data_IF_289458544110
#
_entry.id   IF_289458544110
#
_cell.length_a   1.000
_cell.length_b   1.000
_cell.length_c   1.000
_cell.angle_alpha   90.00
_cell.angle_beta   90.00
_cell.angle_gamma   90.00
#
_symmetry.space_group_name_H-M   'P 1'
#
loop_
_entity.id
_entity.type
_entity.pdbx_description
1 polymer ?
#
# COMPACT_ATOMS: atom_id res chain seq x y z
N UNK A 1 41.98 -40.12 -3.59
CA UNK A 1 41.91 -39.04 -2.06
C UNK A 1 41.34 -37.73 -2.98
N UNK A 2 39.61 -37.44 -2.63
CA UNK A 2 38.85 -36.68 -2.64
C UNK A 2 39.50 -34.89 -2.61
N UNK A 3 39.16 -33.69 -3.11
CA UNK A 3 39.09 -32.93 -3.24
C UNK A 3 38.32 -31.93 -3.66
N UNK A 4 36.98 -32.51 -4.13
CA UNK A 4 36.15 -31.67 -4.62
C UNK A 4 35.99 -29.92 -3.89
N UNK A 5 36.35 -29.14 -3.75
CA UNK A 5 36.23 -27.52 -3.38
C UNK A 5 34.39 -27.13 -3.90
N UNK A 6 33.96 -27.30 -2.52
CA UNK A 6 32.30 -27.14 -2.31
C UNK A 6 31.13 -26.16 -2.83
N UNK A 7 30.34 -26.41 -3.66
CA UNK A 7 29.33 -25.46 -4.28
C UNK A 7 29.80 -24.20 -3.26
N UNK A 8 29.31 -23.09 -4.23
CA UNK A 8 29.14 -22.12 -3.84
C UNK A 8 27.39 -22.39 -3.62
N UNK A 9 26.83 -22.31 -1.69
CA UNK A 9 26.43 -22.41 -1.40
C UNK A 9 25.31 -21.06 -1.14
N UNK A 10 25.37 -20.52 -2.48
CA UNK A 10 24.27 -19.16 -2.45
C UNK A 10 22.95 -19.67 -2.45
N UNK A 11 22.49 -20.17 -1.07
CA UNK A 11 21.29 -19.86 -0.76
C UNK A 11 20.33 -18.72 -1.08
N UNK A 12 20.00 -19.09 -2.19
CA UNK A 12 18.96 -17.83 -2.92
C UNK A 12 17.84 -17.24 -1.61
N UNK A 13 18.20 -16.49 -1.06
CA UNK A 13 17.27 -15.74 0.01
C UNK A 13 16.38 -15.44 -1.01
N UNK A 14 15.39 -15.54 -0.64
CA UNK A 14 14.23 -15.57 -1.43
C UNK A 14 13.70 -14.35 -1.55
N UNK A 15 13.87 -13.72 -3.27
CA UNK A 15 13.64 -12.67 -3.10
C UNK A 15 12.32 -11.55 -3.00
N UNK A 16 12.63 -10.86 -1.74
CA UNK A 16 11.46 -10.33 -1.22
C UNK A 16 9.90 -10.13 -2.21
N UNK A 17 8.95 -10.43 -2.10
CA UNK A 17 8.04 -10.24 -2.42
C UNK A 17 7.04 -8.87 -2.65
N UNK A 18 7.03 -7.44 -2.87
CA UNK A 18 6.90 -6.25 -2.81
C UNK A 18 5.17 -6.09 -2.92
N UNK A 19 4.80 -5.05 -2.11
CA UNK A 19 3.29 -5.01 -1.95
C UNK A 19 3.13 -3.32 -1.52
N UNK A 20 3.20 -2.77 -2.61
CA UNK A 20 2.45 -0.90 -2.74
C UNK A 20 1.48 -0.98 -1.78
N UNK A 21 1.34 -0.36 -0.58
CA UNK A 21 0.06 0.45 -0.19
C UNK A 21 -0.26 1.39 0.13
N UNK A 22 -1.44 1.71 -1.10
CA UNK A 22 -1.66 3.62 -1.44
C UNK A 22 -2.86 3.49 -1.36
N UNK A 23 -3.53 4.76 -1.01
CA UNK A 23 -5.03 5.62 -1.11
C UNK A 23 -4.84 6.18 -0.26
N UNK A 24 -5.66 6.50 0.72
CA UNK A 24 -5.98 7.40 2.05
C UNK A 24 -6.05 6.70 3.29
N UNK A 25 -7.09 7.22 4.18
CA UNK A 25 -7.24 6.99 5.17
C UNK A 25 -7.39 5.55 5.65
N UNK A 26 -8.05 4.89 4.70
CA UNK A 26 -8.62 3.49 5.43
C UNK A 26 -7.44 2.35 5.19
N UNK A 27 -6.32 3.14 3.66
CA UNK A 27 -5.34 1.80 3.71
C UNK A 27 -4.04 2.87 4.91
N UNK A 28 -4.22 3.99 4.89
CA UNK A 28 -3.21 4.33 6.18
C UNK A 28 -3.45 3.72 7.71
N UNK A 29 -4.31 3.76 7.64
CA UNK A 29 -4.88 3.25 8.69
C UNK A 29 -5.84 3.86 9.62
N UNK A 30 -6.83 3.34 10.10
CA UNK A 30 -7.37 4.27 11.40
C UNK A 30 -8.51 3.24 12.75
N UNK A 31 -7.79 1.96 12.37
CA UNK A 31 -8.59 1.21 13.73
C UNK A 31 -7.95 0.91 14.48
N UNK A 32 -8.87 0.90 15.29
CA UNK A 32 -8.51 1.78 16.90
C UNK A 32 -8.23 3.21 17.23
N UNK A 33 -8.38 4.10 16.49
CA UNK A 33 -8.24 5.41 16.54
C UNK A 33 -9.28 6.05 16.97
N UNK A 34 -9.71 6.76 18.32
CA UNK A 34 -10.50 7.38 19.02
C UNK A 34 -10.88 8.77 18.00
N UNK A 35 -11.97 8.79 17.73
CA UNK A 35 -12.63 10.03 16.75
C UNK A 35 -11.70 11.36 17.93
N UNK A 36 -12.07 11.56 19.06
CA UNK A 36 -12.39 12.79 20.16
C UNK A 36 -10.42 12.82 20.52
N UNK A 37 -9.96 11.77 21.06
CA UNK A 37 -9.00 12.28 21.68
C UNK A 37 -7.73 12.07 20.08
N UNK A 38 -7.88 11.89 18.93
CA UNK A 38 -7.14 10.94 18.07
C UNK A 38 -5.81 10.04 18.62
N UNK A 39 -6.25 9.60 19.75
CA UNK A 39 -5.20 8.83 19.62
C UNK A 39 -5.15 6.89 19.61
N UNK A 40 -4.57 6.58 19.37
CA UNK A 40 -4.74 4.62 18.86
C UNK A 40 -4.52 4.20 20.34
N UNK A 41 -5.68 3.03 20.65
CA UNK A 41 -6.11 2.59 21.45
C UNK A 41 -4.78 1.18 21.66
N UNK A 42 -3.98 1.35 20.95
CA UNK A 42 -2.92 0.12 20.68
C UNK A 42 -3.34 -1.29 20.39
N UNK A 43 -4.26 -1.46 20.05
CA UNK A 43 -5.08 -3.12 20.13
C UNK A 43 -4.15 -3.27 18.72
N UNK A 44 -4.00 -4.52 18.92
CA UNK A 44 -3.30 -4.87 17.41
C UNK A 44 -4.11 -6.96 17.60
N UNK A 45 -4.75 -6.94 16.52
CA UNK A 45 -5.60 -7.93 16.17
C UNK A 45 -4.64 -9.35 15.57
N UNK A 46 -4.78 -10.42 16.17
CA UNK A 46 -3.84 -12.16 16.32
C UNK A 46 -3.55 -11.81 14.63
N UNK A 47 -4.40 -11.71 13.72
CA UNK A 47 -4.18 -11.58 12.11
C UNK A 47 -3.70 -10.72 11.93
N UNK A 48 -2.79 -9.26 12.21
CA UNK A 48 -2.09 -8.69 12.39
C UNK A 48 -0.44 -8.58 13.15
N UNK A 49 -0.25 -9.68 13.48
CA UNK A 49 0.81 -9.72 14.41
C UNK A 49 1.85 -9.52 13.52
N UNK A 50 2.99 -9.18 14.09
CA UNK A 50 4.17 -8.64 13.14
C UNK A 50 5.02 -10.66 13.17
N UNK A 51 5.85 -10.81 12.50
CA UNK A 51 6.77 -12.06 11.64
C UNK A 51 7.66 -11.45 11.17
N UNK A 52 8.80 -11.23 12.29
CA UNK A 52 10.17 -10.39 11.65
C UNK A 52 10.77 -11.35 10.74
N UNK A 53 10.84 -12.53 10.63
CA UNK A 53 11.45 -13.40 9.54
C UNK A 53 10.81 -13.23 7.90
N UNK A 54 9.40 -12.72 8.16
CA UNK A 54 8.72 -12.68 6.92
C UNK A 54 7.73 -11.32 6.41
N UNK A 55 7.62 -10.67 7.23
CA UNK A 55 7.10 -9.41 6.78
C UNK A 55 7.86 -8.10 7.46
N UNK A 56 8.33 -7.29 6.09
CA UNK A 56 9.39 -6.16 6.69
C UNK A 56 8.52 -5.09 6.07
N UNK A 57 8.70 -3.87 6.44
CA UNK A 57 7.88 -2.86 5.87
C UNK A 57 8.95 -1.79 5.20
N UNK A 58 8.89 -0.91 4.51
CA UNK A 58 9.93 0.32 4.15
C UNK A 58 9.52 1.56 4.92
N UNK A 59 10.57 1.79 5.56
CA UNK A 59 10.40 3.30 6.22
C UNK A 59 10.76 4.60 5.68
N UNK A 60 10.09 5.68 6.08
CA UNK A 60 9.99 6.89 5.35
C UNK A 60 11.55 7.75 5.13
N UNK A 61 12.54 6.54 5.59
CA UNK A 61 13.55 6.98 5.51
C UNK A 61 14.52 5.76 4.28
N UNK A 62 13.45 5.08 4.05
CA UNK A 62 13.74 4.40 2.73
C UNK A 62 14.93 2.79 2.98
N UNK A 63 15.20 2.47 4.78
CA UNK A 63 15.12 1.50 5.23
C UNK A 63 14.09 0.29 5.36
N UNK A 64 14.43 -0.87 5.15
CA UNK A 64 14.01 -2.08 5.73
C UNK A 64 13.71 -2.42 6.79
N UNK A 65 12.84 -2.14 7.55
CA UNK A 65 12.38 -2.70 9.11
C UNK A 65 11.16 -3.35 9.30
N UNK A 66 11.31 -4.40 10.68
CA UNK A 66 10.25 -5.50 10.66
C UNK A 66 8.73 -4.76 10.52
N UNK A 67 7.99 -5.41 9.98
CA UNK A 67 6.38 -4.82 10.05
C UNK A 67 5.90 -4.59 11.35
N UNK A 68 5.04 -3.38 11.99
CA UNK A 68 4.52 -3.51 12.80
C UNK A 68 3.20 -2.11 12.39
N UNK A 69 2.20 -2.73 13.05
CA UNK A 69 0.96 -1.70 12.97
C UNK A 69 1.73 -0.46 14.15
N UNK A 70 1.26 0.88 14.08
CA UNK A 70 0.59 1.21 12.46
C UNK A 70 1.57 1.31 11.08
N UNK A 71 1.61 0.98 10.39
CA UNK A 71 1.93 0.94 9.02
C UNK A 71 2.55 2.50 9.05
N UNK A 72 1.54 3.18 8.42
CA UNK A 72 1.74 4.58 7.81
C UNK A 72 2.11 5.65 8.96
N UNK A 73 2.59 4.98 9.93
CA UNK A 73 2.97 6.28 11.04
C UNK A 73 3.63 7.18 10.92
N UNK A 74 4.62 6.84 10.06
CA UNK A 74 6.11 7.71 9.49
C UNK A 74 5.88 8.64 8.16
N UNK A 75 4.84 7.85 7.42
CA UNK A 75 4.48 8.01 6.30
C UNK A 75 2.96 9.15 5.98
N UNK A 76 2.19 8.88 6.60
CA UNK A 76 0.61 9.78 7.03
C UNK A 76 0.69 10.86 8.22
N UNK A 77 2.15 11.65 8.26
CA UNK A 77 2.33 12.40 9.39
C UNK A 77 1.53 13.66 10.01
N UNK A 78 0.96 13.71 8.97
CA UNK A 78 -0.29 14.77 9.69
C UNK A 78 -1.54 14.46 10.37
N UNK A 79 -1.40 12.81 10.30
CA UNK A 79 -2.89 12.19 11.12
C UNK A 79 -2.66 11.01 12.09
N UNK A 80 -2.74 10.69 13.28
CA UNK A 80 -2.74 9.50 13.67
C UNK A 80 -3.01 8.26 13.48
N UNK A 81 -1.82 7.52 12.91
CA UNK A 81 -2.25 5.76 12.20
C UNK A 81 -2.78 5.00 13.49
N UNK A 82 -3.49 4.08 13.23
CA UNK A 82 -3.54 2.74 13.75
C UNK A 82 -3.58 1.77 12.78
N UNK A 83 -4.59 0.96 13.32
CA UNK A 83 -4.43 -0.83 12.64
C UNK A 83 -5.22 -0.30 11.13
N UNK A 84 -4.59 -0.97 9.82
CA UNK A 84 -4.66 -0.74 8.49
C UNK A 84 -4.67 -2.45 7.98
N UNK A 85 -5.33 -2.49 6.44
CA UNK A 85 -5.50 -3.74 6.08
C UNK A 85 -4.16 -4.42 5.60
N UNK A 86 -2.85 -4.01 6.07
CA UNK A 86 -1.26 -4.63 5.46
C UNK A 86 -0.89 -5.65 6.40
N UNK A 87 -1.23 -5.50 6.90
CA UNK A 87 -0.57 -6.85 8.28
C UNK A 87 -1.23 -7.70 8.00
N UNK A 88 -2.36 -7.76 8.20
CA UNK A 88 -3.56 -8.96 8.42
C UNK A 88 -3.72 -9.98 6.59
N UNK A 89 -3.10 -8.76 5.46
CA UNK A 89 -2.86 -8.75 3.96
C UNK A 89 -1.55 -10.03 4.17
N UNK A 90 -0.64 -9.27 4.66
CA UNK A 90 0.61 -10.15 4.65
C UNK A 90 0.69 -11.33 5.55
N UNK A 91 -0.09 -11.21 6.30
CA UNK A 91 0.03 -12.63 7.14
C UNK A 91 -1.08 -13.83 6.56
N UNK A 92 -1.88 -13.33 5.39
CA UNK A 92 -2.87 -14.07 5.32
C UNK A 92 -2.24 -14.80 3.55
N UNK A 93 -1.02 -14.44 3.25
CA UNK A 93 0.00 -14.49 1.83
C UNK A 93 0.96 -15.21 2.52
N UNK A 94 1.78 -14.41 3.26
CA UNK A 94 3.37 -15.34 3.30
C UNK A 94 3.63 -16.59 3.28
N UNK A 95 2.90 -17.27 3.63
CA UNK A 95 3.19 -18.86 3.22
C UNK A 95 2.89 -19.37 2.22
N UNK A 96 2.37 -18.10 1.32
CA UNK A 96 2.42 -18.75 -0.46
C UNK A 96 3.46 -18.28 -1.22
N UNK A 97 3.58 -17.38 -0.43
CA UNK A 97 5.21 -15.90 -1.30
C UNK A 97 5.90 -15.91 -0.28
N UNK A 98 6.29 -16.03 0.68
CA UNK A 98 8.01 -15.61 1.00
C UNK A 98 7.53 -14.46 2.63
N UNK A 99 8.93 -13.81 1.91
CA UNK A 99 8.95 -12.77 2.27
C UNK A 99 8.47 -11.51 1.98
N UNK A 100 7.62 -10.98 2.49
CA UNK A 100 6.67 -9.73 2.01
C UNK A 100 7.75 -8.39 2.50
N UNK A 101 7.57 -7.42 1.71
CA UNK A 101 7.63 -6.41 1.49
C UNK A 101 7.09 -5.05 1.92
N UNK A 102 6.44 -5.02 2.67
CA UNK A 102 5.36 -3.63 2.69
C UNK A 102 6.09 -2.25 1.97
N UNK A 103 5.25 -1.63 1.19
CA UNK A 103 5.73 0.24 1.02
C UNK A 103 4.60 0.97 1.30
N UNK A 104 4.57 1.73 2.47
CA UNK A 104 3.42 2.09 2.64
C UNK A 104 3.64 3.66 2.15
N UNK A 105 2.59 4.09 1.11
CA UNK A 105 2.46 5.47 0.37
C UNK A 105 1.02 6.33 1.00
N UNK A 106 0.31 5.81 1.59
CA UNK A 106 -1.06 6.58 1.56
C UNK A 106 -1.01 7.38 2.45
N UNK A 107 -1.84 8.90 2.30
CA UNK A 107 -1.72 9.45 3.03
C UNK A 107 -3.35 10.14 2.77
N UNK A 108 -3.89 10.10 4.12
CA UNK A 108 -5.23 10.82 4.74
C UNK A 108 -5.84 11.73 4.37
N UNK A 109 -7.04 11.49 3.71
CA UNK A 109 -8.15 12.75 3.21
C UNK A 109 -8.18 13.46 1.86
N UNK A 110 -7.17 12.58 1.18
CA UNK A 110 -6.87 12.63 -0.09
C UNK A 110 -7.78 12.16 -1.26
N UNK A 111 -8.17 13.47 -2.60
CA UNK A 111 -8.66 12.94 -3.98
C UNK A 111 -7.77 12.25 -4.52
N UNK A 112 -8.44 12.00 -5.95
CA UNK A 112 -7.37 10.63 -6.45
C UNK A 112 -6.96 11.90 -7.92
N UNK A 113 -7.31 13.56 -7.57
CA UNK A 113 -6.55 14.11 -8.57
C UNK A 113 -5.35 14.66 -7.54
N UNK A 114 -5.16 14.08 -6.24
CA UNK A 114 -3.66 14.60 -6.02
C UNK A 114 -2.72 13.48 -6.13
N UNK A 115 -3.53 12.24 -6.68
CA UNK A 115 -2.48 11.40 -6.93
C UNK A 115 -2.15 11.16 -8.58
N UNK A 116 -2.22 12.60 -8.93
CA UNK A 116 -2.00 12.54 -10.41
C UNK A 116 -0.60 12.45 -11.02
N UNK A 117 0.09 12.18 -11.72
CA UNK A 117 1.26 11.81 -12.32
C UNK A 117 2.11 13.53 -11.79
N UNK A 118 3.36 13.21 -11.47
CA UNK A 118 3.54 15.09 -11.44
C UNK A 118 3.17 15.60 -9.81
N UNK A 119 2.27 15.14 -9.34
CA UNK A 119 1.86 15.28 -8.14
C UNK A 119 2.79 14.79 -6.85
N UNK A 120 3.04 15.49 -5.79
CA UNK A 120 4.13 14.94 -4.28
C UNK A 120 3.73 13.82 -4.38
N UNK A 121 2.82 13.25 -4.08
CA UNK A 121 1.71 11.82 -3.56
C UNK A 121 2.07 10.72 -4.54
N UNK A 122 1.87 11.48 -5.93
CA UNK A 122 2.17 10.07 -7.01
C UNK A 122 3.85 10.42 -6.78
N UNK A 123 4.59 11.21 -6.90
CA UNK A 123 6.39 10.92 -6.90
C UNK A 123 6.74 10.15 -5.87
N UNK A 124 6.65 10.65 -5.13
CA UNK A 124 6.95 9.73 -3.66
C UNK A 124 6.29 8.10 -3.75
N UNK A 125 5.19 8.43 -4.02
CA UNK A 125 4.43 6.62 -3.85
C UNK A 125 5.57 5.71 -5.29
N UNK A 126 6.26 6.61 -6.52
CA UNK A 126 7.24 6.04 -7.05
C UNK A 126 7.92 5.96 -7.26
N UNK A 127 9.06 6.46 -6.21
CA UNK A 127 9.98 6.53 -5.22
C UNK A 127 10.26 5.64 -4.66
N UNK A 128 9.48 6.05 -3.57
CA UNK A 128 9.51 4.62 -2.36
C UNK A 128 8.70 3.16 -2.98
N UNK A 129 8.64 2.65 -4.19
CA UNK A 129 8.26 1.56 -4.75
C UNK A 129 9.76 1.42 -5.54
N UNK A 130 10.74 2.04 -6.33
CA UNK A 130 11.90 2.23 -6.70
C UNK A 130 12.91 1.90 -5.81
N UNK A 131 12.66 2.43 -4.81
CA UNK A 131 13.70 2.49 -3.74
C UNK A 131 13.33 0.84 -2.59
N UNK A 132 12.48 0.34 -2.82
CA UNK A 132 11.79 -0.81 -2.41
C UNK A 132 12.67 -2.02 -3.12
N UNK A 133 12.80 -1.77 -4.72
CA UNK A 133 13.39 -3.36 -5.10
C UNK A 133 15.03 -2.69 -5.31
N UNK A 134 15.69 -1.17 -4.90
CA UNK A 134 17.51 -1.47 -4.81
C UNK A 134 17.27 -2.81 -3.38
N UNK A 135 18.43 -3.46 -4.09
CA UNK A 135 18.64 -4.30 -3.09
C UNK A 135 18.01 -6.01 -3.10
N UNK A 136 17.38 -6.04 -4.58
CA UNK A 136 16.69 -7.31 -4.82
C UNK A 136 14.57 -7.50 -4.37
N UNK A 137 14.15 -7.89 -4.99
CA UNK A 137 12.44 -7.91 -4.66
C UNK A 137 11.89 -8.32 -6.20
N UNK A 138 10.83 -8.01 -5.79
CA UNK A 138 9.45 -7.69 -7.01
C UNK A 138 8.68 -6.99 -6.22
N UNK A 139 8.59 -6.18 -7.29
CA UNK A 139 6.75 -5.50 -6.92
C UNK A 139 5.60 -6.62 -7.73
N UNK A 140 5.26 -7.08 -6.76
CA UNK A 140 4.05 -7.50 -6.95
C UNK A 140 2.55 -7.42 -7.28
N UNK A 141 2.39 -6.48 -6.47
CA UNK A 141 1.14 -5.42 -6.75
C UNK A 141 0.90 -4.24 -5.89
N UNK A 142 0.25 -3.74 -6.58
CA UNK A 142 -0.18 -2.32 -5.64
C UNK A 142 -1.72 -2.62 -5.38
N UNK A 143 -2.03 -2.21 -3.62
CA UNK A 143 -3.09 -2.02 -2.92
C UNK A 143 -3.70 -1.22 -3.25
N UNK A 144 -4.98 -0.49 -3.23
CA UNK A 144 -5.42 0.73 -3.36
C UNK A 144 -6.73 0.61 -2.63
N UNK A 145 -7.03 1.68 -1.74
CA UNK A 145 -7.80 2.03 -1.17
C UNK A 145 -8.11 3.37 -1.30
N UNK A 146 -8.75 3.96 -1.56
CA UNK A 146 -9.04 5.63 -2.25
C UNK A 146 -10.80 5.40 -2.95
N UNK A 147 -11.02 6.93 -2.46
CA UNK A 147 -12.24 6.99 -3.25
C UNK A 147 -13.20 8.20 -2.40
N UNK A 148 -12.95 7.80 -1.28
CA UNK A 148 -14.39 8.64 0.13
C UNK A 148 -14.04 10.16 -0.38
N UNK A 149 -13.06 10.72 -0.51
CA UNK A 149 -12.73 12.18 -0.79
C UNK A 149 -13.44 12.57 -2.41
N UNK A 150 -13.61 11.93 -2.97
CA UNK A 150 -13.78 11.75 -4.37
C UNK A 150 -15.49 12.18 -4.27
N UNK A 151 -16.86 11.41 -3.21
CA UNK A 151 -17.45 11.78 -3.08
C UNK A 151 -17.85 13.28 -2.54
N UNK A 152 -16.99 14.16 -2.68
CA UNK A 152 -17.50 15.44 -1.77
C UNK A 152 -18.30 16.13 -3.55
N UNK A 153 -18.04 16.17 -4.52
CA UNK A 153 -18.34 16.78 -5.70
C UNK A 153 -19.42 16.21 -6.85
N UNK A 154 -19.90 16.68 -7.16
CA UNK A 154 -20.20 15.92 -8.88
C UNK A 154 -19.40 15.66 -9.86
N UNK A 155 -18.38 17.18 -9.83
CA UNK A 155 -17.01 16.82 -10.81
C UNK A 155 -16.17 16.05 -10.56
N UNK A 156 -15.84 15.98 -9.34
CA UNK A 156 -14.80 14.49 -9.06
C UNK A 156 -15.44 13.02 -8.98
N UNK A 157 -16.71 13.00 -8.97
CA UNK A 157 -17.31 11.80 -9.13
C UNK A 157 -17.47 11.27 -11.01
N UNK A 158 -17.32 12.48 -11.27
CA UNK A 158 -17.63 12.04 -13.15
C UNK A 158 -16.04 12.09 -13.32
N UNK A 159 -14.82 12.70 -13.17
CA UNK A 159 -14.19 12.39 -13.48
C UNK A 159 -13.43 11.69 -12.77
N UNK A 160 -13.62 10.42 -11.61
CA UNK A 160 -13.23 9.63 -11.02
C UNK A 160 -12.56 8.27 -11.86
N UNK A 161 -13.60 8.22 -12.41
CA UNK A 161 -13.31 6.52 -13.66
C UNK A 161 -11.65 6.69 -14.32
N UNK A 162 -11.82 8.07 -15.05
CA UNK A 162 -10.72 8.45 -15.90
C UNK A 162 -9.52 8.24 -15.15
N UNK A 163 -9.60 9.32 -13.85
CA UNK A 163 -8.45 9.32 -12.94
C UNK A 163 -7.88 8.31 -12.38
N UNK A 164 -8.73 7.35 -12.63
CA UNK A 164 -8.25 5.44 -11.96
C UNK A 164 -7.42 5.08 -13.12
N UNK A 165 -8.07 4.94 -14.10
CA UNK A 165 -7.57 4.30 -15.38
C UNK A 165 -6.30 4.99 -15.82
N UNK A 166 -6.61 6.23 -15.45
CA UNK A 166 -4.92 7.28 -15.50
C UNK A 166 -3.83 7.00 -14.24
N UNK A 167 -4.16 7.03 -13.52
CA UNK A 167 -3.31 6.79 -12.50
C UNK A 167 -2.48 5.21 -12.54
N UNK A 168 -3.53 4.40 -13.18
CA UNK A 168 -3.12 2.74 -13.35
C UNK A 168 -2.31 2.67 -14.46
N UNK A 169 -1.98 3.21 -15.47
CA UNK A 169 -1.53 3.40 -16.81
C UNK A 169 -0.59 4.25 -16.45
N UNK A 170 -0.21 5.33 -15.59
CA UNK A 170 1.02 6.03 -15.05
C UNK A 170 1.64 5.38 -14.49
N UNK A 171 1.19 4.64 -12.87
CA UNK A 171 1.82 3.44 -12.15
C UNK A 171 3.29 2.47 -13.47
N UNK A 172 1.86 1.60 -13.62
CA UNK A 172 2.51 0.62 -14.39
C UNK A 172 3.68 1.23 -15.67
N UNK A 173 3.41 2.50 -16.49
CA UNK A 173 4.38 3.08 -17.38
C UNK A 173 5.66 3.30 -16.34
N UNK A 174 5.98 3.74 -15.80
CA UNK A 174 7.10 4.59 -14.47
C UNK A 174 7.96 3.61 -13.52
N UNK A 175 6.86 2.55 -13.26
CA UNK A 175 7.92 1.71 -12.83
C UNK A 175 7.89 0.36 -14.09
N UNK A 176 7.73 0.90 -14.88
CA UNK A 176 8.31 -0.36 -16.19
C UNK A 176 7.33 -1.48 -15.84
N UNK A 177 6.27 -1.85 -15.43
CA UNK A 177 5.54 -2.83 -15.30
C UNK A 177 3.95 -3.26 -15.74
N UNK A 178 4.73 -3.68 -17.05
CA UNK A 178 2.98 -2.99 -18.18
C UNK A 178 1.54 -3.96 -17.14
N UNK A 179 1.93 -5.11 -16.55
CA UNK A 179 1.05 -6.52 -16.65
C UNK A 179 1.11 -5.97 -14.93
N UNK A 180 1.70 -5.18 -13.99
CA UNK A 180 1.52 -4.55 -12.22
C UNK A 180 -0.21 -5.11 -12.19
N UNK A 181 -0.25 -5.80 -11.34
CA UNK A 181 -1.58 -5.70 -10.61
C UNK A 181 -1.76 -4.95 -10.03
N UNK A 182 -2.96 -4.08 -9.96
CA UNK A 182 -3.78 -3.51 -9.05
C UNK A 182 -4.70 -3.51 -8.58
N UNK A 183 -5.13 -4.03 -7.21
CA UNK A 183 -6.01 -4.53 -6.58
C UNK A 183 -6.49 -2.97 -5.86
N UNK A 184 -7.44 -2.80 -6.06
CA UNK A 184 -8.46 -1.82 -5.86
C UNK A 184 -9.79 -2.03 -4.82
N UNK A 185 -10.32 -1.35 -3.79
CA UNK A 185 -11.16 -1.40 -2.54
C UNK A 185 -12.46 -0.55 -3.12
N UNK A 186 -13.90 -1.29 -3.44
CA UNK A 186 -15.01 -0.85 -3.48
C UNK A 186 -15.19 0.16 -2.21
N UNK A 187 -14.85 1.47 -1.98
CA UNK A 187 -15.27 1.90 -0.87
C UNK A 187 -16.06 1.78 -0.39
N UNK A 188 -15.74 1.49 1.29
CA UNK A 188 -17.50 1.41 2.10
C UNK A 188 -17.73 2.72 3.04
N UNK A 189 -17.45 4.02 2.27
CA UNK A 189 -18.01 5.53 3.14
C UNK A 189 -17.70 6.37 2.42
N UNK A 190 -18.42 7.21 3.01
CA UNK A 190 -18.19 8.70 1.53
C UNK A 190 -19.66 9.29 2.09
N UNK A 191 -20.01 10.20 1.13
CA UNK A 191 -21.05 11.19 1.25
C UNK A 191 -22.29 10.54 0.15
N UNK A 192 -23.36 9.71 1.30
CA UNK A 192 -24.41 9.25 0.74
C UNK A 192 -24.51 9.18 -0.95
N UNK A 193 -24.50 10.38 -1.17
CA UNK A 193 -25.09 11.14 -2.82
C UNK A 193 -24.42 10.37 -4.00
N UNK A 194 -22.73 10.41 -3.67
CA UNK A 194 -22.09 10.38 -4.57
C UNK A 194 -21.42 8.84 -4.45
N UNK A 195 -21.70 7.83 -3.30
CA UNK A 195 -21.04 6.73 -2.66
C UNK A 195 -21.53 5.49 -4.12
N UNK A 196 -22.54 5.49 -4.52
CA UNK A 196 -22.65 4.43 -5.32
C UNK A 196 -22.61 4.83 -6.69
N UNK A 197 -21.87 5.85 -7.16
CA UNK A 197 -21.32 6.30 -8.22
C UNK A 197 -20.01 5.81 -8.53
N UNK A 198 -19.48 6.02 -7.29
CA UNK A 198 -18.12 5.75 -7.08
C UNK A 198 -17.33 4.19 -7.36
N UNK A 199 -18.29 3.61 -6.06
CA UNK A 199 -18.04 2.12 -6.18
C UNK A 199 -18.97 1.09 -7.53
N UNK A 200 -19.73 1.90 -8.17
CA UNK A 200 -19.55 1.35 -9.86
C UNK A 200 -18.46 1.42 -10.61
N UNK A 201 -17.50 2.72 -10.07
CA UNK A 201 -16.94 2.40 -10.98
C UNK A 201 -15.32 1.77 -10.86
N UNK A 202 -15.44 0.93 -9.22
CA UNK A 202 -14.73 0.13 -9.15
C UNK A 202 -14.72 -1.25 -9.91
N UNK A 203 -16.00 -1.88 -9.33
CA UNK A 203 -16.50 -2.87 -9.69
C UNK A 203 -16.32 -3.50 -11.55
N UNK A 204 -16.28 -2.07 -12.63
CA UNK A 204 -15.98 -2.47 -13.94
C UNK A 204 -14.98 -2.71 -14.66
N UNK A 205 -13.40 -2.36 -13.56
CA UNK A 205 -12.43 -2.10 -14.00
C UNK A 205 -11.23 -3.82 -13.41
#
# INVERSE_FOLDING_TARGET
MDLSNPAQNNEARSAKQIFILSGQSNMAGRGGVDRHTKQWDGVVPPESSPDASKIIRLSAQLDWEVAREPLHHDIDTKKTCGVCPGMSFANAVKERVGVIGLVPCAVGGTAIKEWARGTHLYENMVKRAKAAVHGGGEIKAVLWYQGESDTSSQEDVESYKENMETLICNVRADLNLPSLPLIQVAIASGDAKYLEKIREYTERN
#
